data_IF_393273044840
#
_entry.id   IF_393273044840
#
_cell.length_a   1.000
_cell.length_b   1.000
_cell.length_c   1.000
_cell.angle_alpha   90.00
_cell.angle_beta   90.00
_cell.angle_gamma   90.00
#
_symmetry.space_group_name_H-M   'P 1'
#
loop_
_entity.id
_entity.type
_entity.pdbx_description
1 polymer ?
#
# COMPACT_ATOMS: atom_id res chain seq x y z
N UNK A 1 28.84 -20.40 -27.93
CA UNK A 1 27.61 -19.79 -27.12
C UNK A 1 26.62 -19.54 -27.85
N UNK A 2 25.47 -20.46 -28.42
CA UNK A 2 24.45 -19.77 -29.06
C UNK A 2 23.61 -18.70 -27.91
N UNK A 3 23.17 -17.80 -28.51
CA UNK A 3 22.25 -16.82 -28.41
C UNK A 3 20.65 -17.84 -28.65
N UNK A 4 20.37 -18.13 -27.59
CA UNK A 4 19.00 -18.65 -27.94
C UNK A 4 18.40 -17.25 -27.86
N UNK A 5 17.88 -17.42 -29.30
CA UNK A 5 16.84 -16.97 -29.81
C UNK A 5 15.46 -16.40 -29.22
N UNK A 6 15.28 -16.36 -27.45
CA UNK A 6 14.09 -16.59 -26.98
C UNK A 6 13.36 -15.37 -27.28
N UNK A 7 11.93 -15.70 -27.70
CA UNK A 7 10.95 -14.35 -27.85
C UNK A 7 10.49 -13.88 -26.72
N UNK A 8 10.24 -12.25 -26.73
CA UNK A 8 10.15 -12.10 -25.74
C UNK A 8 8.94 -12.81 -24.91
N UNK A 9 8.58 -12.54 -23.41
CA UNK A 9 7.57 -12.97 -22.78
C UNK A 9 6.44 -12.30 -23.10
N UNK A 10 5.28 -12.48 -23.32
CA UNK A 10 4.30 -11.57 -23.50
C UNK A 10 3.50 -11.65 -22.59
N UNK A 11 2.83 -10.51 -22.01
CA UNK A 11 2.08 -10.21 -20.88
C UNK A 11 1.05 -9.37 -21.17
N UNK A 12 -0.12 -10.23 -20.78
CA UNK A 12 -1.50 -8.97 -20.77
C UNK A 12 -1.64 -8.85 -19.16
N UNK A 13 -2.13 -7.88 -19.05
CA UNK A 13 -2.84 -6.88 -17.92
C UNK A 13 -4.50 -7.00 -18.02
N UNK A 14 -5.59 -7.09 -16.91
CA UNK A 14 -7.14 -7.24 -17.12
C UNK A 14 -7.37 -6.91 -15.51
N UNK A 15 -8.94 -6.27 -15.36
CA UNK A 15 -9.37 -6.50 -14.63
C UNK A 15 -8.58 -5.45 -14.08
N UNK A 16 -7.95 -4.14 -14.14
CA UNK A 16 -7.46 -3.36 -13.56
C UNK A 16 -8.63 -2.32 -13.16
N UNK A 17 -8.34 -0.89 -12.24
CA UNK A 17 -9.16 0.15 -11.78
C UNK A 17 -8.70 0.88 -13.67
N UNK A 18 -9.47 1.81 -14.04
CA UNK A 18 -9.31 3.02 -15.29
C UNK A 18 -8.25 3.72 -14.76
N UNK A 19 -7.04 3.79 -15.39
CA UNK A 19 -5.76 4.33 -15.38
C UNK A 19 -4.48 3.64 -14.47
N UNK A 20 -4.94 2.10 -14.59
CA UNK A 20 -3.82 1.37 -14.28
C UNK A 20 -2.67 1.03 -15.18
N UNK A 21 -1.75 1.54 -14.94
CA UNK A 21 -0.29 1.80 -15.67
C UNK A 21 0.58 -0.21 -16.07
N UNK A 22 -0.26 -0.81 -17.35
CA UNK A 22 0.44 -1.74 -17.40
C UNK A 22 2.04 -1.99 -17.51
N UNK A 23 2.45 -1.15 -17.65
CA UNK A 23 4.39 -1.14 -17.71
C UNK A 23 5.10 -0.19 -16.78
N UNK A 24 3.98 0.39 -15.58
CA UNK A 24 4.58 1.25 -14.91
C UNK A 24 4.28 0.45 -13.23
N UNK A 25 4.30 -0.53 -13.05
CA UNK A 25 3.91 -1.75 -11.90
C UNK A 25 5.42 -2.53 -11.48
N UNK A 26 5.05 -3.01 -10.25
CA UNK A 26 5.79 -4.04 -9.68
C UNK A 26 6.02 -4.87 -10.00
N UNK A 27 5.14 -5.82 -10.97
CA UNK A 27 5.54 -6.77 -11.39
C UNK A 27 5.88 -6.59 -12.90
N UNK A 28 5.72 -5.97 -13.87
CA UNK A 28 6.70 -5.20 -14.74
C UNK A 28 7.87 -5.23 -14.32
N UNK A 29 8.26 -4.52 -13.28
CA UNK A 29 9.36 -3.58 -13.08
C UNK A 29 10.48 -5.33 -12.71
N UNK A 30 9.59 -6.11 -12.20
CA UNK A 30 10.14 -7.93 -11.80
C UNK A 30 10.61 -8.32 -12.46
N UNK A 31 9.97 -8.56 -13.75
CA UNK A 31 9.77 -9.60 -14.93
C UNK A 31 11.19 -9.29 -15.50
N UNK A 32 11.00 -7.28 -15.75
CA UNK A 32 12.17 -6.79 -16.99
C UNK A 32 13.54 -7.41 -16.12
N UNK A 33 13.64 -7.21 -14.77
CA UNK A 33 15.33 -7.99 -14.80
C UNK A 33 15.82 -8.84 -15.37
N UNK A 34 14.86 -9.83 -15.87
CA UNK A 34 15.37 -11.14 -15.88
C UNK A 34 14.89 -11.34 -17.34
N UNK A 35 13.67 -11.10 -17.92
CA UNK A 35 13.31 -11.49 -19.32
C UNK A 35 13.08 -9.92 -20.26
N UNK A 36 13.54 -10.83 -21.25
CA UNK A 36 12.47 -9.11 -22.48
C UNK A 36 11.02 -9.69 -22.76
N UNK A 37 10.39 -8.19 -22.29
CA UNK A 37 9.16 -8.26 -21.85
C UNK A 37 8.72 -8.03 -22.88
N UNK A 38 6.87 -8.41 -23.57
CA UNK A 38 6.03 -7.61 -24.35
C UNK A 38 4.79 -7.43 -23.85
N UNK A 39 4.26 -6.23 -23.82
CA UNK A 39 2.88 -5.89 -23.24
C UNK A 39 1.93 -6.48 -24.87
N UNK A 40 1.01 -7.13 -24.35
CA UNK A 40 -0.01 -7.16 -25.32
C UNK A 40 -1.42 -7.21 -24.89
N UNK A 41 -2.61 -6.61 -25.60
CA UNK A 41 -3.68 -6.16 -24.98
C UNK A 41 -4.37 -7.67 -25.27
N UNK A 42 -4.04 -8.33 -26.32
CA UNK A 42 -5.21 -9.69 -26.39
C UNK A 42 -4.83 -10.98 -25.62
N UNK A 43 -5.35 -11.30 -24.83
CA UNK A 43 -5.26 -11.90 -23.37
C UNK A 43 -4.78 -13.56 -24.80
N UNK A 44 -5.33 -13.82 -25.61
CA UNK A 44 -5.13 -15.30 -26.36
C UNK A 44 -3.60 -15.54 -26.69
N UNK A 45 -2.92 -14.25 -26.82
CA UNK A 45 -1.39 -14.58 -27.11
C UNK A 45 -0.97 -14.10 -26.06
N UNK A 46 -1.21 -13.98 -25.06
CA UNK A 46 -0.15 -14.06 -23.32
C UNK A 46 0.32 -15.15 -22.87
N UNK A 47 1.78 -15.09 -22.35
CA UNK A 47 2.12 -15.78 -22.03
C UNK A 47 1.67 -16.09 -20.62
N UNK A 48 1.57 -14.74 -19.79
CA UNK A 48 1.39 -14.36 -18.79
C UNK A 48 -0.26 -13.64 -18.59
N UNK A 49 -1.08 -13.81 -17.83
CA UNK A 49 -2.36 -12.77 -17.58
C UNK A 49 -1.90 -12.08 -15.69
N UNK A 50 -1.55 -10.91 -15.79
CA UNK A 50 -1.85 -10.54 -14.61
C UNK A 50 -2.90 -9.76 -14.74
N UNK A 51 -4.31 -9.89 -12.84
CA UNK A 51 -5.02 -9.31 -13.10
C UNK A 51 -5.49 -8.76 -11.93
N UNK A 52 -6.62 -8.02 -11.98
CA UNK A 52 -6.74 -7.16 -10.40
C UNK A 52 -7.96 -7.32 -10.24
N UNK A 53 -8.68 -6.78 -8.97
CA UNK A 53 -10.66 -6.59 -8.45
C UNK A 53 -11.22 -6.43 -9.49
N UNK A 54 -11.34 -5.47 -10.63
CA UNK A 54 -12.20 -4.32 -11.12
C UNK A 54 -12.84 -5.69 -12.59
N UNK A 55 -12.57 -6.78 -12.99
CA UNK A 55 -13.39 -7.39 -14.03
C UNK A 55 -13.70 -8.67 -13.60
N UNK A 56 -13.76 -9.25 -14.89
CA UNK A 56 -13.80 -10.90 -15.06
C UNK A 56 -13.43 -11.82 -16.17
N UNK A 57 -12.34 -10.97 -16.85
CA UNK A 57 -11.61 -11.25 -18.09
C UNK A 57 -10.63 -12.13 -17.74
N UNK A 58 -9.98 -12.07 -16.58
CA UNK A 58 -9.27 -13.66 -16.35
C UNK A 58 -10.11 -14.94 -16.31
N UNK A 59 -11.03 -14.65 -16.20
CA UNK A 59 -11.98 -16.09 -16.37
C UNK A 59 -12.03 -17.06 -17.51
N UNK A 60 -11.82 -16.62 -18.50
CA UNK A 60 -11.80 -16.69 -20.05
C UNK A 60 -9.92 -17.26 -20.47
N UNK A 61 -9.11 -16.66 -19.34
CA UNK A 61 -8.01 -16.82 -19.68
C UNK A 61 -7.63 -18.71 -19.28
N UNK A 62 -6.74 -19.04 -19.86
CA UNK A 62 -6.47 -20.98 -19.65
C UNK A 62 -4.82 -21.29 -18.99
N UNK A 63 -3.95 -19.92 -19.51
CA UNK A 63 -2.57 -19.43 -19.30
C UNK A 63 -2.28 -19.56 -17.61
N UNK A 64 -1.06 -19.46 -17.60
CA UNK A 64 -0.98 -18.64 -16.31
C UNK A 64 -1.49 -17.77 -15.67
N UNK A 65 -2.04 -17.78 -14.24
CA UNK A 65 -2.86 -15.72 -14.15
C UNK A 65 -1.92 -15.48 -12.98
N UNK A 66 -1.70 -14.36 -12.27
CA UNK A 66 -0.93 -13.80 -11.39
C UNK A 66 -2.17 -12.88 -11.10
N UNK A 67 -2.60 -13.25 -9.41
CA UNK A 67 -3.21 -11.88 -9.04
C UNK A 67 -1.99 -10.64 -8.34
N UNK A 68 -3.08 -10.08 -8.45
CA UNK A 68 -2.23 -8.65 -8.26
C UNK A 68 -3.64 -7.99 -7.56
N UNK A 69 -3.44 -7.34 -6.34
CA UNK A 69 -4.26 -6.91 -5.55
C UNK A 69 -3.31 -5.61 -4.54
N UNK A 70 -3.98 -4.66 -4.32
CA UNK A 70 -3.75 -3.87 -3.16
C UNK A 70 -4.90 -3.82 -2.14
N UNK A 71 -5.80 -4.28 -2.22
CA UNK A 71 -7.41 -4.51 -1.50
C UNK A 71 -6.93 -5.98 -0.21
N UNK A 72 -7.69 -5.70 0.65
CA UNK A 72 -8.06 -6.35 1.96
C UNK A 72 -8.56 -7.75 1.51
N UNK A 73 -8.27 -8.44 0.64
CA UNK A 73 -8.60 -9.76 -0.44
C UNK A 73 -7.71 -10.98 0.13
N UNK A 74 -8.56 -12.02 0.15
CA UNK A 74 -7.86 -13.56 0.46
C UNK A 74 -7.82 -13.82 -1.38
N UNK A 75 -6.91 -13.94 -1.71
CA UNK A 75 -6.75 -14.93 -2.90
C UNK A 75 -7.68 -15.99 -3.19
N UNK A 76 -7.79 -16.07 -4.00
CA UNK A 76 -8.59 -17.33 -4.94
C UNK A 76 -7.87 -18.17 -5.47
N UNK A 77 -6.78 -19.46 -4.94
CA UNK A 77 -6.24 -20.38 -6.16
C UNK A 77 -6.59 -21.15 -7.08
N UNK A 78 -7.99 -21.34 -7.12
CA UNK A 78 -8.90 -21.99 -8.17
C UNK A 78 -8.92 -20.81 -9.12
N UNK A 79 -8.65 -19.30 -9.05
CA UNK A 79 -8.30 -18.33 -10.17
C UNK A 79 -6.98 -17.97 -10.88
N UNK A 80 -6.04 -18.26 -9.70
CA UNK A 80 -4.70 -17.77 -9.92
C UNK A 80 -3.84 -18.98 -9.78
N UNK A 81 -2.45 -18.79 -10.57
CA UNK A 81 -1.51 -19.52 -10.16
C UNK A 81 -0.70 -19.19 -8.81
N UNK A 82 -0.45 -18.04 -8.38
CA UNK A 82 0.32 -16.77 -7.78
C UNK A 82 -0.52 -15.67 -7.30
N UNK A 83 -0.13 -15.07 -6.11
CA UNK A 83 -0.74 -13.73 -5.92
C UNK A 83 0.05 -13.21 -4.98
N UNK A 84 -0.10 -12.03 -5.47
CA UNK A 84 0.47 -10.45 -4.58
C UNK A 84 -0.36 -9.74 -4.49
N UNK A 85 -0.89 -9.91 -3.16
CA UNK A 85 -1.65 -9.37 -1.98
C UNK A 85 -0.85 -9.27 -0.90
N UNK A 86 -1.95 -7.65 0.30
CA UNK A 86 -1.65 -7.53 1.73
C UNK A 86 -1.60 -8.76 2.43
N UNK A 87 -2.12 -9.81 1.75
CA UNK A 87 -2.45 -11.03 2.72
C UNK A 87 -1.93 -12.19 3.02
N UNK A 88 -1.22 -12.68 3.70
CA UNK A 88 -0.38 -14.08 3.52
C UNK A 88 -1.85 -14.84 4.15
N UNK A 89 -1.13 -16.29 3.54
CA UNK A 89 -1.39 -17.40 3.37
C UNK A 89 -0.75 -18.20 3.91
N UNK A 90 -0.73 -18.56 5.67
CA UNK A 90 0.22 -19.36 6.18
C UNK A 90 0.53 -20.73 5.60
N UNK A 91 1.76 -21.20 5.07
CA UNK A 91 2.28 -22.16 4.29
C UNK A 91 2.11 -22.44 3.23
N UNK A 92 1.15 -21.42 2.48
CA UNK A 92 0.99 -21.26 1.03
C UNK A 92 2.10 -20.29 0.35
N UNK A 93 3.11 -20.97 -0.64
CA UNK A 93 4.35 -20.04 -1.16
C UNK A 93 3.07 -19.48 -2.12
N UNK A 94 2.28 -19.46 -2.73
CA UNK A 94 1.62 -18.77 -3.68
C UNK A 94 1.43 -17.64 -3.33
N UNK A 95 0.81 -17.65 -2.10
CA UNK A 95 0.66 -16.28 -1.53
C UNK A 95 1.39 -14.94 -1.20
N UNK A 96 2.08 -14.27 -1.96
CA UNK A 96 3.57 -13.64 -1.62
C UNK A 96 2.91 -12.24 -1.26
N UNK A 97 3.22 -11.71 0.05
CA UNK A 97 2.81 -10.98 0.47
C UNK A 97 3.19 -9.29 -0.07
N UNK A 98 2.66 -8.41 -0.81
CA UNK A 98 2.86 -7.23 -1.16
C UNK A 98 2.09 -6.41 -1.04
N UNK A 99 1.71 -5.46 0.30
CA UNK A 99 1.18 -4.28 0.55
C UNK A 99 0.89 -3.59 -0.13
N UNK A 100 -0.20 -2.82 -0.12
CA UNK A 100 -0.68 -1.33 -1.45
C UNK A 100 0.74 -0.15 -1.50
N UNK A 101 0.95 -0.03 -0.06
CA UNK A 101 2.02 0.71 0.05
C UNK A 101 3.27 0.57 -0.93
N UNK A 102 3.63 -0.64 -1.00
CA UNK A 102 5.05 -1.13 -1.38
C UNK A 102 4.73 -1.33 -2.68
N UNK A 103 3.26 -1.00 -3.59
CA UNK A 103 2.81 -1.04 -4.69
C UNK A 103 3.41 0.26 -5.33
N UNK A 104 3.01 1.20 -4.63
CA UNK A 104 2.70 2.50 -5.26
C UNK A 104 4.37 3.22 -4.88
N UNK A 105 4.78 2.96 -3.95
CA UNK A 105 6.22 3.50 -3.23
C UNK A 105 7.54 3.22 -4.82
N UNK A 106 7.56 3.36 -5.43
CA UNK A 106 9.15 3.59 -6.26
C UNK A 106 10.64 3.02 -5.30
N UNK A 107 10.58 3.72 -4.80
CA UNK A 107 11.84 3.95 -4.01
C UNK A 107 11.45 3.66 -2.16
N UNK A 108 12.38 3.04 -1.15
CA UNK A 108 12.06 3.29 0.00
C UNK A 108 13.46 4.57 0.21
N UNK A 109 14.00 4.85 -0.60
CA UNK A 109 15.26 5.82 -0.52
C UNK A 109 14.82 7.12 0.40
N UNK A 110 13.71 8.05 -0.57
CA UNK A 110 13.44 8.77 0.22
C UNK A 110 13.14 8.91 1.93
N UNK A 111 12.61 7.62 2.63
CA UNK A 111 12.13 7.47 3.68
C UNK A 111 13.10 6.84 4.44
N UNK A 112 13.93 6.84 3.67
CA UNK A 112 15.49 6.35 5.50
C UNK A 112 15.94 7.41 5.40
N UNK A 113 16.29 7.53 6.68
CA UNK A 113 16.99 8.62 7.86
C UNK A 113 18.33 8.14 7.86
N UNK A 114 18.89 9.64 6.93
CA UNK A 114 20.64 9.57 7.56
C UNK A 114 21.02 9.96 8.94
N UNK A 115 22.17 9.64 9.28
CA UNK A 115 22.53 9.90 10.55
C UNK A 115 22.44 11.40 10.77
N UNK A 116 21.80 12.17 11.77
CA UNK A 116 21.46 13.09 12.23
C UNK A 116 20.06 14.02 11.33
N UNK A 117 19.61 13.17 10.53
CA UNK A 117 18.31 13.60 10.35
C UNK A 117 17.57 14.64 10.83
N UNK A 118 17.22 15.77 10.63
CA UNK A 118 16.29 16.86 10.90
C UNK A 118 14.93 17.03 10.30
N UNK A 119 13.55 17.10 11.12
CA UNK A 119 12.67 17.43 10.32
C UNK A 119 12.52 18.56 9.86
N UNK A 120 12.06 18.75 9.00
CA UNK A 120 11.70 20.16 8.26
C UNK A 120 10.73 21.21 9.20
N UNK A 121 11.44 22.78 9.62
CA UNK A 121 10.69 23.32 10.79
C UNK A 121 9.20 23.52 10.60
N UNK A 122 8.67 22.87 9.07
CA UNK A 122 7.19 22.85 9.30
C UNK A 122 6.20 22.77 10.27
N UNK A 123 6.96 22.52 11.97
CA UNK A 123 6.12 22.15 13.26
C UNK A 123 4.59 23.23 13.12
N UNK A 124 5.02 24.50 12.54
CA UNK A 124 4.35 25.77 12.48
C UNK A 124 3.31 25.52 11.56
N UNK A 125 2.42 24.12 11.28
CA UNK A 125 1.64 24.10 10.19
C UNK A 125 0.28 24.63 10.82
N UNK A 126 -0.50 25.20 10.33
CA UNK A 126 -1.86 26.28 10.47
C UNK A 126 -2.66 25.32 11.20
N UNK A 127 -3.17 24.23 10.20
CA UNK A 127 -3.62 23.25 10.70
C UNK A 127 -3.52 21.75 11.82
N UNK A 128 -4.25 21.26 12.45
CA UNK A 128 -4.18 20.51 13.71
C UNK A 128 -3.91 19.15 12.63
N UNK A 129 -4.76 19.19 11.90
CA UNK A 129 -4.85 17.07 11.70
C UNK A 129 -5.42 17.63 10.18
N UNK A 130 -5.47 16.81 9.43
CA UNK A 130 -5.89 16.46 7.73
C UNK A 130 -6.63 14.50 7.89
N UNK A 131 -7.54 15.04 7.20
CA UNK A 131 -8.19 13.57 6.94
C UNK A 131 -8.43 13.52 5.30
N UNK A 132 -8.27 12.38 4.47
CA UNK A 132 -8.51 12.49 2.95
C UNK A 132 -9.20 10.75 3.28
N UNK A 133 -10.61 10.59 3.15
CA UNK A 133 -11.23 9.54 2.46
C UNK A 133 -12.49 10.00 1.94
N UNK A 134 -13.17 8.86 0.95
CA UNK A 134 -14.44 8.56 0.84
C UNK A 134 -15.26 7.76 0.71
N UNK A 135 -14.54 6.80 1.24
CA UNK A 135 -15.21 5.55 1.52
C UNK A 135 -15.58 5.58 3.19
N UNK A 136 -17.45 5.58 3.54
CA UNK A 136 -18.08 5.79 4.19
C UNK A 136 -18.15 4.64 5.40
N UNK A 137 -17.69 3.19 4.67
CA UNK A 137 -17.85 2.26 5.57
C UNK A 137 -17.09 1.84 6.79
N UNK A 138 -16.12 2.09 6.93
CA UNK A 138 -15.16 1.56 8.33
C UNK A 138 -15.14 2.31 9.32
N UNK A 139 -16.14 2.02 10.05
CA UNK A 139 -16.79 2.59 11.64
C UNK A 139 -16.04 2.77 12.34
N UNK A 140 -14.93 2.28 12.82
CA UNK A 140 -13.72 2.51 13.50
C UNK A 140 -12.92 3.71 12.88
N UNK A 141 -12.31 4.00 11.95
CA UNK A 141 -12.09 5.37 11.07
C UNK A 141 -13.01 6.54 11.58
N UNK A 142 -14.18 6.16 11.11
CA UNK A 142 -15.40 6.85 11.13
C UNK A 142 -15.29 7.51 13.11
N UNK A 143 -15.48 7.04 13.97
CA UNK A 143 -15.24 6.87 15.14
C UNK A 143 -13.99 7.80 15.82
N UNK A 144 -12.94 7.51 14.94
CA UNK A 144 -11.95 8.57 15.43
C UNK A 144 -11.56 9.52 14.97
N UNK A 145 -12.05 9.74 13.82
CA UNK A 145 -12.29 11.08 13.12
C UNK A 145 -13.16 12.17 13.86
N UNK A 146 -13.94 11.60 14.36
CA UNK A 146 -15.36 12.19 15.33
C UNK A 146 -14.76 12.33 16.78
N UNK A 147 -14.22 11.54 17.41
CA UNK A 147 -13.55 11.71 18.44
C UNK A 147 -12.67 13.29 18.68
N UNK A 148 -11.19 12.76 17.69
CA UNK A 148 -10.60 14.43 17.54
C UNK A 148 -11.18 15.11 17.05
N UNK A 149 -12.56 15.12 16.40
CA UNK A 149 -12.87 16.78 15.36
C UNK A 149 -13.32 17.38 16.63
N UNK A 150 -14.47 16.84 17.57
CA UNK A 150 -15.13 17.38 18.76
C UNK A 150 -14.27 18.36 19.85
N UNK A 151 -12.93 17.61 19.73
CA UNK A 151 -11.87 17.93 20.75
C UNK A 151 -10.95 18.94 20.15
N UNK A 152 -10.92 18.75 18.57
CA UNK A 152 -10.03 19.88 17.55
C UNK A 152 -9.87 20.05 16.65
N UNK A 153 -10.64 20.73 15.60
CA UNK A 153 -11.16 20.51 14.28
C UNK A 153 -9.81 20.09 13.52
N UNK A 154 -10.65 18.34 12.56
CA UNK A 154 -9.90 17.82 11.92
C UNK A 154 -10.30 18.65 10.16
N UNK A 155 -9.46 18.72 9.58
CA UNK A 155 -9.75 19.11 8.11
C UNK A 155 -9.65 17.74 6.96
N UNK A 156 -11.03 17.63 6.40
CA UNK A 156 -11.62 16.65 5.85
C UNK A 156 -11.66 17.24 4.25
N UNK A 157 -10.81 16.92 3.36
CA UNK A 157 -10.48 16.98 1.93
C UNK A 157 -11.12 15.94 1.10
N UNK A 158 -11.47 14.59 1.72
CA UNK A 158 -12.17 14.00 0.66
C UNK A 158 -13.74 13.94 0.57
N UNK A 159 -14.81 12.88 0.07
CA UNK A 159 -15.97 12.97 0.44
C UNK A 159 -16.47 13.08 1.40
N UNK A 160 -16.21 11.58 2.46
CA UNK A 160 -16.74 11.76 3.79
C UNK A 160 -15.70 12.57 4.78
N UNK A 161 -17.50 13.11 5.78
CA UNK A 161 -16.95 14.34 6.55
C UNK A 161 -15.95 15.76 6.02
N UNK A 162 -16.78 15.92 4.86
CA UNK A 162 -16.00 17.10 4.20
C UNK A 162 -16.12 18.26 4.76
N UNK A 163 -14.90 19.29 4.85
CA UNK A 163 -14.86 20.41 5.23
C UNK A 163 -14.28 21.71 4.56
N UNK A 164 -13.87 21.08 3.57
CA UNK A 164 -13.24 21.83 2.23
C UNK A 164 -14.31 23.02 1.46
N UNK A 165 -15.84 22.47 1.41
CA UNK A 165 -16.99 22.43 0.69
C UNK A 165 -16.81 21.79 -0.89
N UNK A 166 -15.28 21.15 -0.94
CA UNK A 166 -15.54 20.73 -2.44
C UNK A 166 -14.13 19.54 -2.21
N UNK A 167 -14.52 18.36 -2.82
CA UNK A 167 -12.74 17.42 -2.70
C UNK A 167 -11.99 18.28 -3.44
N UNK A 168 -10.54 17.74 -2.52
CA UNK A 168 -9.44 18.37 -3.11
C UNK A 168 -8.88 17.69 -4.13
N UNK A 169 -8.07 18.99 -5.27
CA UNK A 169 -7.33 17.85 -6.02
C UNK A 169 -6.08 17.46 -5.94
N UNK A 170 -5.30 18.36 -5.28
CA UNK A 170 -3.76 18.01 -5.12
C UNK A 170 -4.47 17.70 -3.21
N UNK A 171 -3.58 16.15 -3.08
CA UNK A 171 -3.98 14.97 -1.70
C UNK A 171 -3.05 15.88 -1.01
N UNK A 172 -1.37 15.92 -1.54
CA UNK A 172 0.04 16.20 -1.12
C UNK A 172 -0.37 17.56 -0.43
N UNK A 173 -0.68 18.49 -1.05
CA UNK A 173 -0.52 19.74 -0.73
C UNK A 173 -1.38 19.97 0.53
N UNK A 174 -3.00 19.29 0.16
CA UNK A 174 -3.64 19.45 1.69
C UNK A 174 -3.09 18.67 2.69
N UNK A 175 -2.31 17.52 2.66
CA UNK A 175 -1.88 16.96 3.81
C UNK A 175 -0.84 17.89 4.40
N UNK A 176 0.71 18.58 3.39
CA UNK A 176 1.43 19.20 4.27
C UNK A 176 0.78 20.77 4.74
N UNK A 177 -0.10 20.59 4.86
CA UNK A 177 -0.73 22.23 5.81
C UNK A 177 -1.07 21.88 7.34
N UNK A 178 -0.98 20.57 7.33
CA UNK A 178 -1.51 19.82 8.63
C UNK A 178 -0.61 19.33 9.31
N UNK A 179 -0.65 19.26 11.18
CA UNK A 179 0.95 18.90 11.82
C UNK A 179 1.01 17.18 11.60
N UNK A 180 -0.37 16.84 11.43
CA UNK A 180 -1.06 15.63 11.82
C UNK A 180 -1.63 14.85 10.93
N UNK A 181 -2.15 13.88 9.99
CA UNK A 181 -2.93 13.04 9.48
C UNK A 181 -3.27 11.58 10.12
N UNK A 182 -4.91 11.93 10.01
CA UNK A 182 -5.52 10.37 10.14
C UNK A 182 -4.96 8.98 9.01
N UNK A 183 -4.31 8.69 9.06
CA UNK A 183 -3.92 7.50 8.35
C UNK A 183 -4.43 6.14 8.82
N UNK A 184 -6.07 6.33 8.74
CA UNK A 184 -6.74 5.22 9.07
C UNK A 184 -6.86 4.08 7.80
N UNK A 185 -6.58 2.81 7.78
CA UNK A 185 -7.24 2.03 6.26
C UNK A 185 -8.51 2.10 6.69
N UNK A 186 -9.43 1.24 5.74
CA UNK A 186 -10.43 0.74 5.53
C UNK A 186 -11.09 -0.23 6.19
N UNK A 187 -9.66 -1.19 6.42
CA UNK A 187 -10.33 -2.12 7.40
C UNK A 187 -8.65 -2.89 8.13
N UNK A 188 -8.98 -3.48 9.25
CA UNK A 188 -7.75 -4.38 10.28
C UNK A 188 -7.65 -5.26 9.79
N UNK A 189 -6.17 -5.51 9.40
CA UNK A 189 -6.07 -7.01 8.89
C UNK A 189 -4.70 -6.72 8.57
N UNK A 190 -4.39 -8.05 9.05
CA UNK A 190 -2.78 -8.44 9.05
C UNK A 190 -2.02 -7.90 7.75
N UNK A 191 -1.11 -7.24 7.61
CA UNK A 191 -0.23 -7.25 5.77
C UNK A 191 -0.96 -5.92 5.43
N UNK A 192 -2.24 -5.46 5.73
CA UNK A 192 -2.71 -4.37 5.35
C UNK A 192 -2.90 -2.93 5.39
N UNK A 193 -1.70 -2.37 4.64
CA UNK A 193 -1.20 -1.13 5.22
C UNK A 193 -1.10 -0.47 3.23
N UNK A 194 -1.33 0.38 3.30
CA UNK A 194 -1.78 1.32 2.25
C UNK A 194 -0.82 2.81 1.93
N UNK A 195 -1.33 3.03 1.02
CA UNK A 195 -0.66 4.64 0.74
C UNK A 195 -1.03 5.55 2.23
N UNK A 196 -2.02 5.24 2.76
CA UNK A 196 -2.28 6.48 3.70
C UNK A 196 -1.13 6.56 4.47
N UNK A 197 -0.36 5.67 5.40
CA UNK A 197 0.49 5.85 6.04
C UNK A 197 2.08 6.39 5.62
N UNK A 198 2.26 6.12 4.05
CA UNK A 198 3.30 6.88 3.48
C UNK A 198 3.30 7.85 2.82
N UNK A 199 2.10 8.72 2.99
CA UNK A 199 1.63 9.60 2.31
C UNK A 199 1.50 10.68 3.39
N UNK A 200 1.05 10.06 4.55
CA UNK A 200 1.42 11.32 6.05
C UNK A 200 2.79 11.23 6.05
N UNK A 201 3.81 10.32 6.25
CA UNK A 201 5.09 10.62 6.01
C UNK A 201 5.90 11.42 5.02
N UNK A 202 5.34 11.17 3.94
CA UNK A 202 5.97 12.06 3.02
C UNK A 202 5.63 13.47 3.03
N UNK A 203 4.80 13.98 3.34
CA UNK A 203 3.81 15.08 3.77
C UNK A 203 4.11 15.56 4.88
N UNK A 204 5.22 14.96 5.73
CA UNK A 204 5.77 15.26 7.14
C UNK A 204 5.32 15.84 7.99
N UNK A 205 3.64 14.90 8.02
CA UNK A 205 2.77 15.21 9.25
C UNK A 205 2.85 14.27 10.10
N UNK A 206 2.23 14.10 11.57
CA UNK A 206 2.44 13.08 12.35
C UNK A 206 1.04 12.14 12.19
N UNK A 207 1.75 10.87 11.54
CA UNK A 207 0.49 9.90 11.29
C UNK A 207 -0.56 9.55 12.53
N UNK A 208 -1.40 9.44 12.63
CA UNK A 208 -2.38 9.20 13.51
C UNK A 208 -2.78 7.74 12.88
N UNK A 209 -2.47 6.45 13.12
CA UNK A 209 -2.44 5.31 12.52
C UNK A 209 -3.62 4.41 13.31
N UNK A 210 -4.81 3.58 12.24
CA UNK A 210 -5.30 2.68 12.75
C UNK A 210 -5.40 1.75 11.63
N UNK A 211 -5.19 0.67 11.64
CA UNK A 211 -5.00 -0.46 10.46
C UNK A 211 -4.17 -1.91 10.74
N UNK A 212 -3.66 -2.40 10.00
CA UNK A 212 -2.84 -3.49 10.59
C UNK A 212 -2.12 -3.40 11.58
N UNK A 213 -2.42 -4.86 12.71
CA UNK A 213 -1.94 -5.19 13.62
C UNK A 213 -0.56 -5.55 14.41
N UNK A 214 -0.17 -5.58 12.63
CA UNK A 214 1.13 -5.86 12.07
C UNK A 214 2.40 -5.05 11.68
N UNK A 215 1.94 -3.48 11.80
CA UNK A 215 2.62 -2.63 10.98
C UNK A 215 4.09 -2.24 11.38
N UNK A 216 4.31 -2.94 12.50
CA UNK A 216 5.40 -2.64 13.43
C UNK A 216 6.30 -3.72 12.53
N UNK A 217 6.20 -5.09 11.61
CA UNK A 217 7.02 -5.58 10.75
C UNK A 217 7.33 -4.49 10.20
N UNK A 218 7.06 -3.90 8.99
CA UNK A 218 7.74 -2.41 8.14
C UNK A 218 7.99 -1.49 8.48
N UNK A 219 7.13 -1.15 9.88
CA UNK A 219 7.27 0.56 9.81
C UNK A 219 7.75 0.57 11.87
N UNK A 220 8.81 1.73 11.67
CA UNK A 220 9.63 1.89 12.96
C UNK A 220 8.27 2.40 14.07
N UNK A 221 7.44 1.49 15.11
CA UNK A 221 6.62 2.21 15.92
C UNK A 221 7.00 3.63 16.03
N UNK A 222 8.22 4.10 16.02
CA UNK A 222 8.35 5.40 17.17
C UNK A 222 7.60 6.46 15.58
N UNK A 223 7.75 6.45 14.55
CA UNK A 223 6.96 7.29 13.37
C UNK A 223 5.72 7.65 13.01
N UNK A 224 5.00 6.41 13.92
CA UNK A 224 3.58 7.07 14.08
C UNK A 224 2.73 7.01 15.91
N UNK A 225 1.44 7.77 15.27
CA UNK A 225 0.94 7.45 16.69
C UNK A 225 -0.18 5.89 16.63
N UNK A 226 0.06 4.96 17.17
CA UNK A 226 -1.01 3.79 16.63
C UNK A 226 -1.91 3.69 17.50
N UNK A 227 -3.43 4.22 17.26
CA UNK A 227 -4.40 3.88 17.63
C UNK A 227 -4.59 2.52 18.57
N UNK A 228 -4.20 1.67 18.38
CA UNK A 228 -4.44 -0.01 19.05
C UNK A 228 -3.76 0.19 20.08
N UNK A 229 -2.41 1.05 20.37
CA UNK A 229 -1.70 0.92 21.69
C UNK A 229 -2.06 1.17 23.19
N UNK A 230 -3.52 1.97 22.46
CA UNK A 230 -4.28 2.49 23.99
C UNK A 230 -5.61 1.68 24.15
N UNK A 231 -5.56 1.66 25.11
CA UNK A 231 -6.55 0.95 26.00
C UNK A 231 -7.88 1.29 25.41
N UNK A 232 -8.39 2.93 25.11
CA UNK A 232 -9.49 3.06 24.77
C UNK A 232 -8.89 4.17 23.46
N UNK A 233 -9.98 4.70 22.74
CA UNK A 233 -10.20 6.02 21.90
C UNK A 233 -9.95 7.20 22.14
N UNK A 234 -10.41 7.33 23.97
CA UNK A 234 -10.58 8.85 24.69
C UNK A 234 -9.15 8.97 25.02
N UNK A 235 -8.46 7.77 25.69
CA UNK A 235 -6.92 7.76 26.07
C UNK A 235 -5.91 8.04 24.77
N UNK A 236 -6.31 7.54 23.73
CA UNK A 236 -5.59 7.47 22.40
C UNK A 236 -5.79 9.18 21.77
N UNK A 237 -7.18 9.84 22.08
CA UNK A 237 -7.38 10.94 21.49
C UNK A 237 -7.18 12.09 22.31
N UNK A 238 -6.17 11.86 23.85
CA UNK A 238 -5.81 12.46 24.95
C UNK A 238 -4.24 12.70 24.36
N UNK A 239 -3.32 11.79 24.40
CA UNK A 239 -2.44 11.76 23.81
C UNK A 239 -2.14 12.20 22.90
N UNK A 240 -2.71 12.08 21.83
CA UNK A 240 -2.57 13.24 20.63
C UNK A 240 -2.48 14.60 20.75
N UNK A 241 -3.61 15.21 21.68
CA UNK A 241 -3.62 16.53 21.80
C UNK A 241 -2.52 17.01 22.68
N UNK A 242 -2.10 15.67 23.62
CA UNK A 242 -0.65 16.10 24.12
C UNK A 242 0.36 16.43 23.22
N UNK A 243 0.95 15.35 22.58
CA UNK A 243 1.58 15.65 21.59
C UNK A 243 1.69 17.18 21.05
N UNK A 244 0.09 17.33 20.27
CA UNK A 244 -0.02 18.30 19.86
C UNK A 244 0.67 19.16 20.51
N UNK A 245 0.89 19.26 21.24
CA UNK A 245 1.13 20.70 22.77
C UNK A 245 2.53 20.62 22.55
N UNK A 246 3.35 19.20 22.56
CA UNK A 246 4.66 18.98 22.83
C UNK A 246 5.39 19.37 21.16
N UNK A 247 5.88 20.03 20.88
CA UNK A 247 6.85 20.33 19.56
C UNK A 247 7.84 19.09 19.89
N UNK A 248 8.30 19.38 20.52
CA UNK A 248 9.98 18.22 21.28
C UNK A 248 9.53 16.72 20.39
N UNK A 249 8.21 16.23 21.05
CA UNK A 249 7.36 15.26 20.78
C UNK A 249 6.95 14.82 19.69
N UNK A 250 6.43 15.79 18.83
CA UNK A 250 6.03 15.57 17.33
C UNK A 250 7.35 15.60 16.50
N UNK A 251 8.43 16.24 16.71
CA UNK A 251 10.19 15.80 16.37
C UNK A 251 10.47 14.88 16.40
N UNK A 252 10.56 14.42 17.54
CA UNK A 252 10.97 13.02 18.02
C UNK A 252 10.20 11.64 17.12
N UNK A 253 8.85 12.08 16.09
CA UNK A 253 8.32 11.31 15.97
C UNK A 253 8.52 11.34 14.59
N UNK A 254 8.85 12.34 14.12
CA UNK A 254 9.08 12.80 12.50
C UNK A 254 10.62 12.19 11.94
N UNK A 255 10.96 12.49 13.08
CA UNK A 255 13.04 12.59 12.91
C UNK A 255 12.95 10.89 12.68
N UNK A 256 12.37 9.93 13.86
CA UNK A 256 12.14 8.38 13.94
C UNK A 256 12.86 7.97 12.59
N UNK A 257 13.37 6.79 12.51
CA UNK A 257 13.26 6.04 11.53
C UNK A 257 11.87 5.57 10.90
N UNK A 258 11.83 5.61 9.46
CA UNK A 258 10.22 5.17 8.78
C UNK A 258 10.35 3.49 9.18
N UNK A 259 11.21 2.93 8.43
CA UNK A 259 10.87 1.70 8.46
C UNK A 259 12.03 1.08 9.24
N UNK A 260 11.42 -0.13 9.94
CA UNK A 260 12.37 -0.77 10.92
C UNK A 260 13.84 -0.92 10.55
N UNK A 261 14.79 -1.00 11.66
CA UNK A 261 15.66 -0.91 11.39
C UNK A 261 15.95 0.35 10.46
N UNK A 262 15.52 1.04 10.43
CA UNK A 262 16.28 2.13 9.30
C UNK A 262 16.32 1.23 7.89
N UNK A 263 15.97 0.26 7.35
CA UNK A 263 16.27 -0.60 6.11
C UNK A 263 15.26 -0.80 5.34
N UNK A 264 15.35 -0.92 4.50
CA UNK A 264 13.86 -0.95 3.10
C UNK A 264 13.37 -1.88 3.33
N UNK A 265 11.90 -2.22 3.55
CA UNK A 265 11.08 -3.54 4.05
C UNK A 265 10.96 -4.74 2.28
N UNK A 266 11.34 -5.82 2.91
CA UNK A 266 11.87 -6.83 1.21
C UNK A 266 10.95 -6.80 0.61
N UNK A 267 9.43 -6.93 1.24
CA UNK A 267 8.24 -6.46 -0.28
C UNK A 267 8.79 -5.13 -1.10
N UNK A 268 9.68 -4.08 -1.05
CA UNK A 268 10.10 -3.43 -1.92
C UNK A 268 10.84 -3.91 -2.87
N UNK A 269 11.91 -4.81 -2.78
CA UNK A 269 12.66 -5.34 -3.40
C UNK A 269 11.87 -6.33 -4.86
N UNK A 270 12.00 -5.41 -5.71
CA UNK A 270 11.89 -5.96 -7.08
C UNK A 270 11.99 -7.59 -6.90
N UNK A 271 13.18 -8.21 -6.53
CA UNK A 271 14.21 -9.56 -6.48
C UNK A 271 12.69 -10.43 -5.36
N UNK A 272 11.98 -9.91 -4.70
CA UNK A 272 10.55 -10.56 -4.00
C UNK A 272 9.83 -11.07 -4.65
N UNK A 273 9.44 -10.19 -5.52
CA UNK A 273 8.41 -10.80 -7.04
C UNK A 273 9.11 -11.47 -7.79
N UNK A 274 10.14 -11.44 -8.16
CA UNK A 274 10.96 -12.24 -9.40
C UNK A 274 10.87 -13.53 -8.97
N UNK A 275 11.56 -13.89 -7.69
CA UNK A 275 11.53 -15.24 -7.68
C UNK A 275 10.68 -16.05 -7.84
N UNK A 276 9.00 -15.76 -6.75
CA UNK A 276 7.91 -16.73 -7.34
C UNK A 276 8.11 -16.73 -8.83
N UNK A 277 7.68 -15.23 -9.42
CA UNK A 277 7.70 -15.16 -10.69
C UNK A 277 8.23 -16.29 -11.66
N UNK A 278 9.20 -16.21 -11.29
CA UNK A 278 10.12 -17.05 -11.91
C UNK A 278 9.99 -18.58 -11.79
N UNK A 279 9.68 -18.84 -10.78
CA UNK A 279 9.10 -20.48 -10.26
C UNK A 279 7.87 -20.78 -11.09
N UNK A 280 7.24 -19.97 -11.20
CA UNK A 280 6.25 -19.79 -12.25
C UNK A 280 5.99 -20.05 -13.30
N UNK A 281 6.88 -19.19 -14.07
CA UNK A 281 6.90 -19.12 -15.28
C UNK A 281 8.29 -20.60 -16.01
N UNK A 282 8.92 -20.78 -15.29
CA UNK A 282 10.19 -22.01 -15.53
C UNK A 282 9.49 -23.18 -14.83
N UNK A 283 8.34 -23.33 -14.21
CA UNK A 283 8.17 -24.75 -13.58
C UNK A 283 7.70 -25.71 -14.89
N UNK A 284 7.83 -26.83 -15.53
CA UNK A 284 7.60 -27.92 -16.29
C UNK A 284 6.05 -28.47 -15.90
N UNK A 285 5.11 -27.67 -14.98
CA UNK A 285 3.88 -28.72 -14.69
C UNK A 285 2.95 -27.34 -15.75
N UNK A 286 2.20 -28.03 -16.29
CA UNK A 286 1.12 -27.59 -17.30
C UNK A 286 0.31 -26.49 -16.59
N UNK A 287 0.11 -25.09 -17.01
CA UNK A 287 -0.69 -24.29 -16.44
C UNK A 287 -2.16 -24.57 -15.95
N UNK A 288 -2.29 -24.38 -14.83
CA UNK A 288 -4.05 -25.50 -13.81
C UNK A 288 -4.94 -24.66 -14.81
N UNK A 289 -5.80 -25.55 -15.18
CA UNK A 289 -6.80 -25.27 -15.82
C UNK A 289 -7.94 -24.52 -14.60
N UNK A 290 -8.15 -23.50 -14.66
CA UNK A 290 -8.92 -22.83 -13.65
C UNK A 290 -10.25 -23.14 -14.26
N UNK A 291 -10.93 -23.78 -12.88
CA UNK A 291 -12.87 -23.39 -13.08
C UNK A 291 -13.23 -22.25 -13.73
N UNK A 292 -13.94 -22.55 -14.57
CA UNK A 292 -15.19 -21.29 -15.39
C UNK A 292 -16.17 -21.25 -14.42
N UNK A 293 -16.00 -20.21 -13.40
CA UNK A 293 -17.11 -19.82 -12.53
C UNK A 293 -17.66 -19.03 -13.44
N UNK A 294 -19.34 -19.90 -13.01
CA UNK A 294 -20.46 -19.94 -13.66
C UNK A 294 -21.57 -18.93 -13.24
#
# INVERSE_FOLDING_TARGET
>A
PAELNMRPLRIAFSDFWPGFDAVENRVWEALSLRYEIELTSETRYADLLVFGDFGTRHWDFQGRKVYLTGENMVPDFDQCDLAFSPVEIPGDRRAVRLPYYAQVLKEAKPFLRAPGYKADPCLDRPAFCSFVSSNPTCRMRNRIFKSLHRKKPVASGGTLFNTTGTKIDDKMAFLRRARFNLACENSRSPGYVTEKLVDAIHACAVPIYWGAPDVGRDFDPRCLINISDYADLDEATEAILRVDQDEAARRRILEAPVFLGNAAPECMSPQHLLAPLTDLLESRSPARRHPRVR
#
